data_IF_904179975896
#
_entry.id   IF_904179975896
#
_cell.length_a   1.000
_cell.length_b   1.000
_cell.length_c   1.000
_cell.angle_alpha   90.00
_cell.angle_beta   90.00
_cell.angle_gamma   90.00
#
_symmetry.space_group_name_H-M   'P 1'
#
loop_
_entity.id
_entity.type
_entity.pdbx_description
1 polymer ?
#
# COMPACT_ATOMS: atom_id res chain seq x y z
N UNK A 1 -22.44 -8.05 99.85
CA UNK A 1 -22.66 -6.73 99.20
C UNK A 1 -21.30 -6.03 98.39
N UNK A 2 -21.28 -5.35 97.56
CA UNK A 2 -20.19 -5.08 96.90
C UNK A 2 -20.71 -4.72 95.39
N UNK A 3 -21.29 -4.06 94.90
CA UNK A 3 -21.59 -3.67 93.67
C UNK A 3 -19.90 -3.38 92.94
N UNK A 4 -19.91 -4.23 91.63
CA UNK A 4 -18.66 -3.65 90.33
C UNK A 4 -19.34 -3.29 89.13
N UNK A 5 -19.03 -1.96 89.23
CA UNK A 5 -19.42 -1.09 87.88
C UNK A 5 -18.18 -1.80 86.73
N UNK A 6 -18.60 -2.14 85.79
CA UNK A 6 -18.11 -2.36 84.19
C UNK A 6 -18.75 -1.07 83.53
N UNK A 7 -17.36 -0.47 83.59
CA UNK A 7 -17.02 0.49 82.54
C UNK A 7 -16.25 0.18 81.14
N UNK A 8 -17.21 -0.26 80.00
CA UNK A 8 -17.59 -0.17 78.68
C UNK A 8 -16.60 1.31 77.98
N UNK A 9 -15.50 1.25 76.98
CA UNK A 9 -14.83 1.87 76.98
C UNK A 9 -14.77 1.93 75.80
N UNK A 10 -15.25 2.79 74.59
CA UNK A 10 -15.86 3.12 73.64
C UNK A 10 -14.35 3.96 72.44
N UNK A 11 -14.24 2.61 71.86
CA UNK A 11 -12.64 3.24 70.60
C UNK A 11 -13.49 3.37 69.37
N UNK A 12 -13.48 5.12 68.88
CA UNK A 12 -13.73 5.14 67.57
C UNK A 12 -13.02 4.93 66.33
N UNK A 13 -13.86 3.76 65.48
CA UNK A 13 -12.91 3.28 64.38
C UNK A 13 -13.36 4.53 63.06
N UNK A 14 -12.29 5.14 63.09
CA UNK A 14 -11.83 5.69 61.89
C UNK A 14 -11.65 5.15 60.38
N UNK A 15 -13.05 5.10 59.86
CA UNK A 15 -13.34 4.81 58.60
C UNK A 15 -12.62 5.78 57.38
N UNK A 16 -11.26 5.16 57.15
CA UNK A 16 -10.24 5.88 55.80
C UNK A 16 -11.37 5.70 54.83
N UNK A 17 -12.08 6.70 54.26
CA UNK A 17 -12.41 6.59 52.69
C UNK A 17 -11.72 6.61 51.75
N UNK A 18 -11.20 5.21 50.97
CA UNK A 18 -10.13 5.99 49.93
C UNK A 18 -10.94 5.89 48.76
N UNK A 19 -10.85 6.82 47.96
CA UNK A 19 -11.17 7.41 46.88
C UNK A 19 -10.97 6.82 45.80
N UNK A 20 -11.11 6.30 45.40
CA UNK A 20 -10.84 5.90 44.28
C UNK A 20 -11.08 6.44 42.45
N UNK A 21 -10.49 7.65 42.73
CA UNK A 21 -10.21 8.24 41.18
C UNK A 21 -10.66 7.29 40.06
N UNK A 22 -11.63 6.96 39.18
CA UNK A 22 -11.24 6.73 38.09
C UNK A 22 -11.29 7.16 37.23
N UNK A 23 -9.69 7.34 36.51
CA UNK A 23 -9.08 8.39 35.06
C UNK A 23 -9.61 7.46 34.28
N UNK A 24 -10.97 8.01 33.59
CA UNK A 24 -11.74 7.84 32.29
C UNK A 24 -10.38 7.68 31.66
N UNK A 25 -9.78 7.23 31.08
CA UNK A 25 -8.96 7.81 29.67
C UNK A 25 -9.97 7.89 28.14
N UNK A 26 -10.15 9.07 28.65
CA UNK A 26 -10.99 9.93 27.16
C UNK A 26 -9.94 9.49 25.81
N UNK A 27 -10.79 8.24 24.77
CA UNK A 27 -9.86 8.44 23.81
C UNK A 27 -9.48 9.74 23.73
N UNK A 28 -8.33 10.13 23.00
CA UNK A 28 -7.63 11.23 22.31
C UNK A 28 -8.13 10.78 21.00
N UNK A 29 -9.09 12.68 21.20
CA UNK A 29 -9.62 12.36 19.65
C UNK A 29 -8.43 13.48 18.63
N UNK A 30 -8.04 12.63 17.41
CA UNK A 30 -7.61 12.56 16.49
C UNK A 30 -7.11 13.91 16.63
N UNK A 31 -5.92 15.30 16.31
CA UNK A 31 -6.20 16.96 16.23
C UNK A 31 -6.27 16.76 14.91
N UNK A 32 -7.15 17.05 14.55
CA UNK A 32 -7.55 17.91 13.14
C UNK A 32 -6.29 18.73 12.44
N UNK A 33 -6.17 18.72 11.44
CA UNK A 33 -4.86 20.22 11.10
C UNK A 33 -5.50 20.50 9.60
N UNK A 34 -5.70 22.17 9.57
CA UNK A 34 -6.02 22.36 8.38
C UNK A 34 -5.33 21.77 7.14
N UNK A 35 -5.63 21.75 5.87
CA UNK A 35 -4.37 21.59 4.80
C UNK A 35 -5.29 22.24 3.68
N UNK A 36 -4.40 23.22 3.02
CA UNK A 36 -4.31 23.49 2.11
C UNK A 36 -4.11 23.14 0.70
N UNK A 37 -4.79 22.96 -0.22
CA UNK A 37 -4.22 22.87 -1.91
C UNK A 37 -3.57 23.84 -2.22
N UNK A 38 -1.95 23.96 -2.26
CA UNK A 38 -1.37 24.43 -2.38
C UNK A 38 -0.89 24.69 -4.09
N UNK A 39 -1.19 23.64 -4.83
CA UNK A 39 -1.28 23.09 -6.35
C UNK A 39 -1.78 21.93 -6.59
N UNK A 40 -1.86 21.37 -7.88
CA UNK A 40 -1.99 20.22 -8.81
C UNK A 40 -1.80 19.99 -9.97
N UNK A 41 -0.81 18.98 -10.36
CA UNK A 41 -0.60 18.63 -11.73
C UNK A 41 -1.17 17.47 -12.35
N UNK A 42 -1.86 17.73 -13.59
CA UNK A 42 -1.93 15.92 -13.86
C UNK A 42 -1.61 15.33 -15.13
N UNK A 43 -0.98 14.06 -14.75
CA UNK A 43 -0.58 13.48 -16.27
C UNK A 43 -1.97 12.91 -16.67
N UNK A 44 -1.89 13.05 -18.33
CA UNK A 44 -3.39 12.46 -18.54
C UNK A 44 -2.76 11.03 -18.59
N UNK A 45 -4.56 10.21 -18.60
CA UNK A 45 -4.13 8.80 -17.54
C UNK A 45 -3.93 7.96 -19.08
N UNK A 46 -3.54 8.25 -20.50
CA UNK A 46 -3.31 7.56 -21.73
C UNK A 46 -1.98 8.05 -22.14
N UNK A 47 -0.78 7.95 -21.19
CA UNK A 47 0.41 8.34 -21.38
C UNK A 47 1.18 7.35 -21.26
N UNK A 48 1.72 7.02 -22.71
CA UNK A 48 2.39 5.71 -23.38
C UNK A 48 3.85 6.11 -23.69
N UNK A 49 4.55 4.97 -23.28
CA UNK A 49 5.97 5.18 -23.42
C UNK A 49 6.43 4.11 -24.38
N UNK A 50 7.84 4.42 -25.08
CA UNK A 50 8.32 3.28 -25.73
C UNK A 50 9.06 1.97 -24.74
N UNK A 51 9.22 0.64 -25.13
CA UNK A 51 9.67 -0.45 -24.05
C UNK A 51 11.08 -0.08 -24.93
N UNK A 52 11.93 -0.22 -23.59
CA UNK A 52 13.36 -0.61 -24.09
C UNK A 52 13.50 -1.24 -25.32
N UNK A 53 14.65 -0.65 -26.42
CA UNK A 53 15.31 -0.88 -27.68
C UNK A 53 15.98 -2.73 -27.26
N UNK A 54 16.23 -2.97 -26.59
CA UNK A 54 16.65 -4.19 -26.13
C UNK A 54 15.46 -5.32 -25.76
N UNK A 55 14.39 -4.98 -25.50
CA UNK A 55 13.52 -5.55 -24.79
C UNK A 55 13.14 -6.70 -26.01
N UNK A 56 12.81 -7.96 -25.75
CA UNK A 56 11.84 -8.31 -26.13
C UNK A 56 10.48 -8.52 -27.09
N UNK A 57 10.43 -8.59 -28.26
CA UNK A 57 9.54 -8.38 -28.75
C UNK A 57 8.03 -8.47 -28.08
N UNK A 58 7.92 -9.40 -27.47
CA UNK A 58 6.65 -9.45 -26.55
C UNK A 58 6.49 -8.40 -25.59
N UNK A 59 7.25 -7.90 -25.17
CA UNK A 59 6.94 -6.40 -24.66
C UNK A 59 7.31 -5.48 -25.12
N UNK A 60 6.95 -5.51 -26.33
CA UNK A 60 7.28 -4.16 -27.07
C UNK A 60 5.56 -3.52 -27.35
N UNK A 61 4.40 -4.60 -26.89
CA UNK A 61 3.30 -4.49 -27.00
C UNK A 61 2.38 -4.69 -25.67
N UNK A 62 2.00 -4.20 -24.88
CA UNK A 62 0.97 -4.53 -23.71
C UNK A 62 -0.13 -4.85 -23.37
N UNK A 63 -1.12 -4.92 -22.87
CA UNK A 63 -2.18 -5.41 -22.54
C UNK A 63 -3.32 -6.57 -23.54
N UNK A 64 -2.17 -7.78 -24.42
CA UNK A 64 -2.65 -8.45 -24.79
C UNK A 64 -3.51 -9.64 -24.16
N UNK A 65 -3.12 -9.62 -22.75
CA UNK A 65 -3.80 -10.86 -22.02
C UNK A 65 -5.65 -10.38 -21.57
N UNK A 66 -6.27 -10.06 -22.35
CA UNK A 66 -7.55 -9.47 -22.28
C UNK A 66 -8.97 -10.64 -22.48
N UNK A 67 -8.45 -11.54 -22.69
CA UNK A 67 -9.56 -12.49 -23.20
C UNK A 67 -10.18 -13.41 -21.91
N UNK A 68 -11.00 -14.30 -22.39
CA UNK A 68 -11.53 -15.32 -21.32
C UNK A 68 -10.24 -15.97 -20.52
N UNK A 69 -10.18 -15.98 -19.49
CA UNK A 69 -9.46 -16.64 -18.60
C UNK A 69 -8.26 -16.01 -18.66
N UNK A 70 -7.68 -14.81 -19.16
CA UNK A 70 -6.80 -14.13 -19.37
C UNK A 70 -5.66 -14.38 -19.96
N UNK A 71 -5.91 -15.05 -21.33
CA UNK A 71 -5.87 -15.37 -22.66
C UNK A 71 -4.92 -14.08 -23.83
N UNK A 72 -4.04 -14.17 -24.13
CA UNK A 72 -3.95 -13.59 -24.94
C UNK A 72 -4.74 -13.43 -26.33
N UNK A 73 -5.18 -11.98 -26.72
CA UNK A 73 -5.38 -11.70 -27.72
C UNK A 73 -4.90 -10.77 -28.18
N UNK A 74 -4.79 -10.66 -29.60
CA UNK A 74 -4.31 -10.00 -30.27
C UNK A 74 -4.56 -8.76 -30.77
N UNK A 75 -6.15 -8.10 -30.23
CA UNK A 75 -7.06 -7.51 -31.06
C UNK A 75 -7.72 -6.81 -30.13
N UNK A 76 -8.46 -5.52 -30.11
CA UNK A 76 -9.06 -4.83 -29.10
C UNK A 76 -9.85 -5.23 -28.42
N UNK A 77 -9.52 -5.14 -27.44
CA UNK A 77 -10.36 -5.66 -25.60
C UNK A 77 -10.60 -4.67 -25.16
N UNK A 78 -11.14 -5.07 -23.72
CA UNK A 78 -10.98 -4.74 -22.43
C UNK A 78 -10.86 -4.87 -20.96
N UNK A 79 -9.89 -4.44 -20.81
CA UNK A 79 -9.78 -5.12 -18.73
C UNK A 79 -10.36 -3.82 -17.75
N UNK A 80 -11.01 -4.04 -17.22
CA UNK A 80 -11.42 -3.27 -15.53
C UNK A 80 -10.14 -2.56 -15.51
N UNK A 81 -10.57 -1.45 -14.76
CA UNK A 81 -9.57 -0.40 -14.35
C UNK A 81 -9.01 0.57 -15.42
N UNK A 82 -8.72 -0.09 -16.73
CA UNK A 82 -8.10 0.33 -18.15
C UNK A 82 -9.19 0.69 -19.07
N UNK A 83 -9.91 -0.31 -19.55
CA UNK A 83 -10.77 0.53 -20.47
C UNK A 83 -12.43 1.20 -19.91
N UNK A 84 -12.79 0.69 -18.20
CA UNK A 84 -13.64 1.22 -18.02
C UNK A 84 -13.38 1.40 -16.30
N UNK A 85 -13.70 2.53 -15.62
CA UNK A 85 -14.04 2.14 -13.99
C UNK A 85 -14.51 1.85 -13.86
N UNK A 86 -14.43 0.57 -12.84
CA UNK A 86 -14.95 -0.84 -12.16
C UNK A 86 -15.84 -0.48 -10.85
N UNK A 87 -17.06 0.42 -11.61
CA UNK A 87 -18.30 0.48 -11.05
C UNK A 87 -18.92 -0.90 -11.29
N UNK A 88 -19.47 -1.87 -9.86
CA UNK A 88 -20.06 -3.05 -10.17
C UNK A 88 -21.41 -3.09 -10.97
N UNK A 89 -22.25 -2.34 -10.74
CA UNK A 89 -23.56 -2.07 -11.24
C UNK A 89 -23.75 -1.06 -12.81
N UNK A 90 -22.65 -0.23 -13.20
CA UNK A 90 -22.89 0.33 -14.17
C UNK A 90 -20.80 0.95 -14.58
N UNK A 91 -20.11 0.30 -15.25
CA UNK A 91 -19.36 0.36 -15.56
C UNK A 91 -19.15 1.47 -16.51
N UNK A 92 -18.12 2.80 -16.26
CA UNK A 92 -18.11 3.39 -17.17
C UNK A 92 -17.18 3.30 -18.17
N UNK A 93 -16.94 3.74 -19.11
CA UNK A 93 -15.72 3.31 -20.29
C UNK A 93 -14.99 4.65 -19.86
N UNK A 94 -13.75 4.38 -20.44
CA UNK A 94 -12.60 5.57 -20.58
C UNK A 94 -12.19 5.73 -21.97
N UNK A 95 -12.84 5.15 -22.51
CA UNK A 95 -12.73 5.04 -24.16
C UNK A 95 -11.34 4.04 -24.93
N UNK A 96 -10.32 3.60 -23.56
CA UNK A 96 -9.25 3.41 -23.93
C UNK A 96 -9.48 1.64 -24.54
N UNK A 97 -8.68 1.42 -25.48
CA UNK A 97 -9.01 -0.16 -25.92
C UNK A 97 -7.35 -0.43 -25.98
N UNK A 98 -7.33 -2.23 -25.55
CA UNK A 98 -6.46 -2.22 -25.84
C UNK A 98 -6.30 -3.57 -26.60
N UNK A 99 -4.85 -4.14 -27.56
CA UNK A 99 -3.68 -4.22 -26.46
C UNK A 99 -2.77 -2.61 -26.82
N UNK A 100 -2.12 -1.73 -26.19
CA UNK A 100 -1.19 -0.74 -26.39
C UNK A 100 -0.13 -1.31 -27.67
N UNK A 101 -0.09 -1.07 -28.66
CA UNK A 101 0.61 -1.36 -30.34
C UNK A 101 1.86 -0.96 -29.93
N UNK A 102 3.09 -0.94 -30.00
CA UNK A 102 4.36 -1.02 -29.66
C UNK A 102 4.85 0.21 -28.80
N UNK A 103 3.80 -0.01 -26.84
CA UNK A 103 3.74 1.10 -26.36
C UNK A 103 3.60 0.11 -24.76
N UNK A 104 4.57 0.73 -23.79
CA UNK A 104 4.34 0.49 -22.39
C UNK A 104 3.13 1.37 -21.79
N UNK A 105 1.97 1.71 -21.09
CA UNK A 105 1.05 2.16 -20.03
C UNK A 105 1.85 2.98 -18.92
N UNK A 106 1.91 4.24 -18.56
CA UNK A 106 2.49 5.15 -17.72
C UNK A 106 1.33 5.66 -16.48
N UNK A 107 0.87 4.51 -15.89
CA UNK A 107 -0.47 4.34 -15.38
C UNK A 107 -0.39 3.69 -14.24
N UNK A 108 -1.64 3.73 -13.18
CA UNK A 108 -1.27 3.66 -11.71
C UNK A 108 -0.20 4.00 -11.55
N UNK A 109 -0.22 5.07 -10.66
CA UNK A 109 1.00 5.73 -9.23
C UNK A 109 0.70 5.17 -8.24
N UNK A 110 1.34 4.45 -7.78
CA UNK A 110 0.93 3.82 -6.17
C UNK A 110 1.90 4.47 -5.29
N UNK A 111 3.13 4.48 -5.35
CA UNK A 111 4.31 5.35 -4.55
C UNK A 111 5.20 6.20 -5.03
N UNK A 112 4.92 7.64 -4.37
CA UNK A 112 5.84 8.38 -4.59
C UNK A 112 6.58 9.10 -3.75
N UNK A 113 7.82 9.84 -3.80
CA UNK A 113 8.74 10.32 -2.98
C UNK A 113 9.09 11.38 -4.07
N UNK A 114 9.33 12.74 -2.87
CA UNK A 114 10.02 14.23 -3.52
C UNK A 114 11.00 13.86 -3.01
N UNK A 115 12.21 14.23 -4.14
CA UNK A 115 13.65 14.56 -4.29
C UNK A 115 13.60 15.82 -4.15
N UNK A 116 15.04 16.17 -3.52
CA UNK A 116 15.58 17.48 -2.64
C UNK A 116 15.78 18.53 -4.22
N UNK A 117 15.39 18.23 -5.47
CA UNK A 117 16.17 18.82 -6.62
C UNK A 117 14.80 19.19 -6.95
N UNK A 118 13.87 18.88 -5.80
CA UNK A 118 11.60 19.41 -6.82
C UNK A 118 11.13 18.12 -7.16
N UNK A 119 12.07 17.30 -7.79
CA UNK A 119 11.32 16.47 -8.78
C UNK A 119 10.87 15.51 -8.09
N UNK A 120 10.17 14.56 -8.40
CA UNK A 120 8.93 13.41 -7.51
C UNK A 120 9.90 12.01 -8.10
N UNK A 121 10.20 11.02 -7.42
CA UNK A 121 10.16 9.69 -7.63
C UNK A 121 8.55 8.76 -7.78
N UNK A 122 8.16 8.04 -8.32
CA UNK A 122 6.90 7.73 -9.12
C UNK A 122 7.17 6.14 -9.50
N UNK A 123 6.01 5.09 -9.14
CA UNK A 123 6.39 3.93 -9.64
C UNK A 123 5.17 3.57 -10.13
N UNK A 124 5.00 2.79 -11.59
CA UNK A 124 3.92 2.32 -12.09
C UNK A 124 3.68 1.06 -11.27
N UNK A 125 2.57 0.85 -10.93
CA UNK A 125 2.04 -0.36 -10.39
C UNK A 125 2.54 -2.00 -11.40
N UNK A 126 1.67 -3.06 -11.23
CA UNK A 126 1.80 -4.22 -12.40
C UNK A 126 0.92 -3.65 -13.58
N UNK A 127 0.00 -3.02 -14.04
CA UNK A 127 -0.13 -2.57 -14.92
C UNK A 127 -1.53 -2.29 -15.52
N UNK A 128 -1.55 -4.01 -15.12
CA UNK A 128 -3.59 -4.19 -15.31
C UNK A 128 -4.45 -5.07 -13.87
N UNK A 129 -3.95 -4.85 -13.06
CA UNK A 129 -4.19 -5.26 -11.78
C UNK A 129 -4.96 -6.79 -11.52
N UNK A 130 -3.79 -7.39 -11.97
CA UNK A 130 -3.39 -9.33 -11.46
C UNK A 130 -2.11 -9.71 -12.63
N UNK A 131 -1.57 -10.36 -11.55
CA UNK A 131 -0.62 -11.53 -12.65
C UNK A 131 -1.45 -12.26 -13.72
N UNK A 132 -2.07 -12.57 -13.77
CA UNK A 132 -2.61 -13.70 -15.25
C UNK A 132 -2.54 -12.55 -16.21
N UNK A 133 -3.30 -11.34 -16.20
CA UNK A 133 -3.42 -9.94 -17.19
C UNK A 133 -1.62 -9.27 -17.49
N UNK A 134 -1.11 -9.15 -16.62
CA UNK A 134 0.19 -8.47 -17.26
C UNK A 134 1.58 -9.29 -17.13
N UNK A 135 1.17 -10.11 -18.10
CA UNK A 135 2.53 -10.84 -18.44
C UNK A 135 3.35 -9.99 -19.53
N UNK A 136 3.12 -9.03 -19.48
CA UNK A 136 3.29 -7.94 -21.04
C UNK A 136 3.88 -6.72 -20.35
N UNK A 137 3.12 -6.03 -19.24
CA UNK A 137 3.31 -5.06 -18.55
C UNK A 137 4.34 -4.80 -17.92
N UNK A 138 5.45 -4.10 -18.36
CA UNK A 138 6.85 -3.90 -17.43
C UNK A 138 6.71 -2.91 -16.47
N UNK A 139 7.22 -3.15 -15.19
CA UNK A 139 7.47 -2.67 -13.79
C UNK A 139 8.49 -1.53 -14.34
N UNK A 140 8.07 -0.45 -13.90
CA UNK A 140 9.32 0.40 -14.05
C UNK A 140 8.90 1.29 -13.10
N UNK A 141 9.79 2.81 -13.19
CA UNK A 141 9.76 3.79 -12.34
C UNK A 141 10.02 5.06 -13.00
N UNK A 142 9.71 6.49 -12.09
CA UNK A 142 9.78 7.13 -13.41
C UNK A 142 9.81 8.86 -12.09
N UNK A 143 11.06 9.55 -13.00
CA UNK A 143 11.40 10.97 -12.57
C UNK A 143 10.28 11.69 -13.08
N UNK A 144 9.63 12.42 -12.05
CA UNK A 144 8.69 13.25 -12.62
C UNK A 144 8.79 14.78 -12.46
N UNK A 145 8.23 15.49 -12.78
CA UNK A 145 8.48 16.97 -12.55
C UNK A 145 6.99 17.82 -12.91
N UNK A 146 6.12 17.73 -11.52
CA UNK A 146 4.86 18.91 -11.79
C UNK A 146 5.53 20.15 -11.95
N UNK A 147 4.68 20.68 -12.77
CA UNK A 147 4.73 22.33 -12.93
C UNK A 147 3.12 22.31 -12.45
N UNK A 148 3.57 23.17 -11.11
CA UNK A 148 2.15 23.51 -10.33
C UNK A 148 0.86 24.89 -10.95
N UNK A 149 1.97 25.61 -12.09
CA UNK A 149 1.20 26.63 -12.85
C UNK A 149 0.57 26.65 -14.02
N UNK A 150 1.02 25.53 -14.60
CA UNK A 150 0.50 25.51 -15.75
C UNK A 150 -0.34 23.90 -15.56
N UNK A 151 -0.48 23.09 -14.56
CA UNK A 151 -1.40 22.18 -13.72
C UNK A 151 -0.71 20.69 -14.90
N UNK A 152 0.26 20.48 -15.35
CA UNK A 152 1.33 19.24 -15.99
C UNK A 152 1.90 18.96 -15.27
N UNK A 153 2.37 17.55 -15.79
CA UNK A 153 3.72 17.25 -15.45
C UNK A 153 4.25 16.60 -16.50
N UNK A 154 5.90 17.23 -16.25
CA UNK A 154 7.15 16.03 -17.05
C UNK A 154 7.53 14.85 -16.75
N UNK A 155 7.53 13.99 -17.50
CA UNK A 155 8.45 13.20 -17.38
C UNK A 155 9.81 13.26 -17.67
N UNK A 156 10.75 13.21 -16.80
CA UNK A 156 12.18 13.47 -16.88
C UNK A 156 12.98 12.14 -17.08
N UNK A 157 12.35 10.99 -16.78
CA UNK A 157 13.43 9.34 -16.93
C UNK A 157 12.15 8.33 -16.88
N UNK A 158 12.08 7.65 -17.56
CA UNK A 158 11.42 6.50 -17.28
C UNK A 158 12.53 4.67 -17.35
N UNK A 159 12.59 4.59 -15.93
CA UNK A 159 13.61 3.16 -15.39
C UNK A 159 12.81 1.67 -15.52
N UNK A 160 13.57 1.10 -16.40
CA UNK A 160 12.42 -0.24 -16.28
C UNK A 160 12.99 -1.31 -15.78
N UNK A 161 12.74 -1.93 -14.57
CA UNK A 161 13.11 -2.76 -13.82
C UNK A 161 13.58 -4.18 -14.26
N UNK A 162 14.55 -5.04 -13.61
CA UNK A 162 14.94 -6.05 -14.45
C UNK A 162 16.06 -6.72 -14.00
N UNK A 163 16.56 -8.32 -14.17
CA UNK A 163 17.11 -9.01 -12.82
C UNK A 163 18.35 -9.90 -14.14
N UNK A 164 19.65 -9.52 -14.33
CA UNK A 164 19.80 -10.22 -15.18
C UNK A 164 21.22 -11.17 -14.48
N UNK A 165 21.48 -10.86 -13.58
CA UNK A 165 22.28 -11.60 -12.05
C UNK A 165 21.23 -12.79 -11.37
N UNK A 166 20.11 -12.80 -11.96
CA UNK A 166 18.87 -14.09 -11.43
C UNK A 166 18.86 -13.86 -9.42
N UNK A 167 18.55 -12.27 -9.18
CA UNK A 167 18.80 -11.84 -7.86
C UNK A 167 17.31 -12.53 -7.33
N UNK A 168 15.92 -12.54 -8.53
CA UNK A 168 15.43 -13.13 -7.78
C UNK A 168 14.88 -14.41 -8.00
N UNK A 169 14.54 -15.24 -6.85
CA UNK A 169 14.82 -16.95 -6.63
C UNK A 169 13.84 -17.75 -7.40
N UNK A 170 13.21 -16.86 -8.15
CA UNK A 170 12.03 -17.61 -9.09
C UNK A 170 11.80 -17.28 -10.70
N UNK A 171 11.41 -18.28 -11.22
CA UNK A 171 10.88 -18.46 -12.59
C UNK A 171 10.11 -16.98 -12.99
N UNK A 172 10.58 -16.25 -13.82
CA UNK A 172 9.62 -15.07 -14.76
C UNK A 172 9.50 -15.35 -15.66
N UNK A 173 8.65 -14.35 -16.39
CA UNK A 173 8.02 -14.43 -17.26
C UNK A 173 9.09 -14.09 -18.45
N UNK A 174 10.09 -13.09 -18.39
CA UNK A 174 11.12 -13.09 -19.41
C UNK A 174 12.24 -13.87 -18.87
N UNK A 175 12.51 -15.36 -18.28
CA UNK A 175 13.67 -16.14 -17.68
C UNK A 175 14.51 -16.19 -19.09
N UNK A 176 14.32 -16.43 -20.60
CA UNK A 176 15.21 -16.73 -21.15
C UNK A 176 16.08 -15.91 -21.54
N UNK A 177 16.05 -14.51 -21.61
CA UNK A 177 16.46 -13.00 -21.74
C UNK A 177 17.21 -13.01 -21.15
N UNK A 178 18.75 -12.34 -21.88
CA UNK A 178 20.05 -11.61 -21.07
C UNK A 178 19.30 -10.82 -19.95
N UNK A 179 18.40 -9.69 -20.72
CA UNK A 179 18.17 -8.48 -19.72
C UNK A 179 17.07 -9.47 -18.34
N UNK A 180 16.33 -9.95 -18.84
CA UNK A 180 15.54 -10.68 -17.77
C UNK A 180 14.14 -9.59 -17.42
N UNK A 181 13.68 -8.80 -18.01
CA UNK A 181 12.76 -7.44 -17.82
C UNK A 181 11.55 -7.95 -16.92
N UNK A 182 11.40 -7.47 -15.82
CA UNK A 182 10.08 -7.48 -14.88
C UNK A 182 9.01 -6.99 -15.61
N UNK A 183 7.83 -7.89 -14.87
CA UNK A 183 6.40 -7.69 -15.90
C UNK A 183 5.49 -7.81 -14.38
N UNK A 184 4.67 -7.03 -14.78
CA UNK A 184 3.48 -6.99 -13.21
C UNK A 184 3.03 -8.93 -13.17
N UNK A 185 3.21 -9.65 -13.90
CA UNK A 185 3.32 -11.07 -13.69
C UNK A 185 4.28 -11.54 -12.42
N UNK A 186 5.60 -11.36 -12.65
CA UNK A 186 6.47 -11.47 -11.87
C UNK A 186 6.32 -10.78 -10.36
N UNK A 187 5.79 -9.31 -10.23
CA UNK A 187 5.64 -8.76 -8.97
C UNK A 187 4.59 -7.58 -8.69
N UNK A 188 4.15 -6.96 -7.81
CA UNK A 188 3.22 -6.30 -8.08
C UNK A 188 3.47 -5.48 -7.12
N UNK A 189 4.58 -3.89 -7.54
CA UNK A 189 5.28 -3.14 -6.91
C UNK A 189 4.53 -2.15 -6.53
N UNK A 190 4.14 -1.76 -5.41
CA UNK A 190 3.37 -0.61 -5.15
C UNK A 190 4.16 0.57 -3.91
N UNK A 191 5.12 0.00 -3.58
CA UNK A 191 5.68 1.46 -2.87
C UNK A 191 7.32 1.04 -3.20
N UNK A 192 7.74 2.67 -2.94
CA UNK A 192 9.60 3.12 -3.33
C UNK A 192 9.57 3.99 -2.59
N UNK A 193 10.97 3.69 -2.01
CA UNK A 193 11.74 4.29 -1.47
C UNK A 193 13.46 4.49 -1.63
N UNK A 194 13.49 5.68 -2.49
CA UNK A 194 15.51 5.70 -2.54
C UNK A 194 16.34 5.84 -1.48
N UNK A 195 17.21 5.39 -1.44
CA UNK A 195 18.23 5.21 -0.60
C UNK A 195 19.82 5.17 -0.98
N UNK A 196 20.35 6.60 -0.95
CA UNK A 196 21.85 6.66 -1.42
C UNK A 196 21.75 6.07 -3.30
N UNK A 197 22.49 5.18 -3.37
CA UNK A 197 22.35 4.81 -4.95
C UNK A 197 21.30 3.74 -5.20
N UNK A 198 20.79 3.10 -4.55
CA UNK A 198 19.78 2.45 -4.52
C UNK A 198 18.32 2.61 -4.77
N UNK A 199 17.13 2.03 -5.09
CA UNK A 199 15.95 2.57 -5.10
C UNK A 199 14.96 0.31 -4.30
N UNK A 200 14.28 1.01 -3.24
CA UNK A 200 13.85 -0.10 -2.51
C UNK A 200 12.11 0.02 -3.17
N UNK A 201 11.71 -1.56 -3.12
CA UNK A 201 10.46 -1.44 -3.57
C UNK A 201 9.81 -2.67 -2.50
N UNK A 202 8.22 -2.45 -2.29
CA UNK A 202 7.67 -3.05 -1.83
C UNK A 202 6.92 -4.15 -2.42
N UNK A 203 6.36 -5.08 -2.35
CA UNK A 203 5.28 -5.66 -3.13
C UNK A 203 3.87 -6.98 -2.92
N UNK A 204 3.51 -6.95 -3.36
CA UNK A 204 2.10 -7.38 -2.35
C UNK A 204 2.21 -8.63 -3.00
N UNK A 205 2.72 -9.50 -3.78
CA UNK A 205 2.50 -10.57 -4.13
C UNK A 205 3.03 -11.52 -3.36
N UNK A 206 4.32 -11.07 -3.00
CA UNK A 206 4.96 -12.20 -1.72
C UNK A 206 3.91 -12.02 -0.23
N UNK A 207 4.24 -10.78 0.50
CA UNK A 207 4.96 -9.57 0.18
C UNK A 207 6.55 -9.77 0.29
N UNK A 208 7.25 -8.87 -0.76
CA UNK A 208 8.70 -9.13 -0.91
C UNK A 208 9.00 -7.20 -0.87
N UNK A 209 10.34 -7.52 0.04
CA UNK A 209 11.23 -6.11 -0.45
C UNK A 209 12.28 -6.30 -1.03
N UNK A 210 12.18 -5.73 -2.66
CA UNK A 210 13.26 -5.85 -3.45
C UNK A 210 14.03 -4.64 -3.58
N UNK A 211 15.28 -4.58 -4.19
CA UNK A 211 16.09 -3.23 -4.32
C UNK A 211 17.13 -3.34 -5.40
N UNK A 212 16.66 -2.26 -6.64
CA UNK A 212 17.35 -2.06 -7.51
C UNK A 212 18.38 -0.21 -7.52
N UNK A 213 19.61 -0.80 -8.11
CA UNK A 213 20.09 0.64 -8.46
C UNK A 213 19.38 0.90 -9.12
N UNK A 214 19.78 2.69 -9.63
CA UNK A 214 19.32 3.79 -10.06
C UNK A 214 18.95 3.27 -12.00
N UNK A 215 19.41 2.22 -11.90
CA UNK A 215 19.37 1.85 -13.64
C UNK A 215 18.30 1.05 -13.83
N UNK A 216 18.04 0.31 -12.59
CA UNK A 216 16.72 -0.40 -12.44
C UNK A 216 16.99 -2.08 -12.53
N UNK A 217 18.20 -2.11 -12.47
CA UNK A 217 18.95 -3.53 -12.22
C UNK A 217 18.62 -4.44 -10.89
N UNK A 218 18.03 -5.43 -10.40
CA UNK A 218 17.53 -5.83 -8.92
C UNK A 218 18.87 -6.24 -8.36
N UNK A 219 19.26 -5.90 -7.31
CA UNK A 219 20.81 -5.96 -6.44
C UNK A 219 19.82 -6.75 -5.23
N UNK A 220 18.86 -7.02 -4.76
CA UNK A 220 18.63 -7.48 -3.52
C UNK A 220 17.13 -8.07 -3.42
N UNK A 221 17.13 -9.22 -2.82
CA UNK A 221 15.27 -9.84 -2.82
C UNK A 221 15.53 -10.08 -1.44
N UNK A 222 14.26 -10.08 -1.03
CA UNK A 222 13.56 -10.35 0.82
C UNK A 222 12.73 -10.44 0.94
N UNK A 223 12.50 -11.88 1.30
CA UNK A 223 10.90 -12.42 1.60
C UNK A 223 10.39 -11.70 2.32
N UNK A 224 9.51 -11.46 3.31
CA UNK A 224 8.80 -10.87 4.71
C UNK A 224 8.74 -11.56 5.87
N UNK A 225 9.76 -11.30 6.87
CA UNK A 225 9.89 -11.97 8.05
C UNK A 225 9.24 -11.85 9.26
N UNK A 226 8.12 -12.17 9.93
CA UNK A 226 7.64 -11.45 11.10
C UNK A 226 7.46 -12.74 12.39
N UNK A 227 7.88 -12.92 13.16
CA UNK A 227 7.53 -13.71 14.66
C UNK A 227 8.66 -14.78 14.18
N UNK A 228 9.34 -14.96 13.68
CA UNK A 228 10.18 -15.97 12.88
C UNK A 228 9.83 -16.61 12.22
N UNK A 229 8.83 -16.36 11.27
CA UNK A 229 8.05 -16.92 9.98
C UNK A 229 8.11 -16.46 9.00
N UNK A 230 8.56 -16.96 7.96
CA UNK A 230 7.91 -16.49 6.45
C UNK A 230 6.39 -15.69 6.56
N UNK A 231 6.27 -14.44 6.28
CA UNK A 231 4.83 -13.99 5.89
C UNK A 231 4.54 -14.70 4.28
N UNK A 232 3.58 -15.15 3.81
CA UNK A 232 2.57 -15.57 2.31
C UNK A 232 1.26 -15.04 2.09
N UNK A 233 1.74 -14.35 1.22
CA UNK A 233 -0.01 -14.40 0.19
C UNK A 233 0.16 -16.03 -0.37
N UNK A 234 -1.36 -15.83 -1.14
CA UNK A 234 -1.71 -17.31 -2.16
C UNK A 234 -0.52 -17.05 -3.04
N UNK A 235 0.04 -15.86 -3.44
CA UNK A 235 0.59 -15.70 -5.08
C UNK A 235 2.50 -15.63 -4.37
N UNK A 236 2.43 -16.43 -3.66
CA UNK A 236 4.18 -16.35 -2.52
C UNK A 236 4.67 -17.40 -3.70
N UNK A 237 5.91 -17.30 -4.51
CA UNK A 237 6.50 -18.48 -5.22
C UNK A 237 6.82 -19.44 -4.71
N UNK A 238 6.60 -19.91 -2.98
CA UNK A 238 6.83 -20.93 -2.84
C UNK A 238 5.26 -21.52 -2.23
N UNK A 239 4.25 -21.07 -2.43
CA UNK A 239 2.90 -21.58 -2.32
C UNK A 239 2.60 -22.26 -3.48
N UNK A 240 2.51 -24.00 -3.23
CA UNK A 240 1.75 -25.09 -4.19
C UNK A 240 0.81 -25.42 -3.81
N UNK A 241 -0.46 -26.11 -4.33
CA UNK A 241 -1.64 -26.57 -4.37
C UNK A 241 -0.91 -27.64 -3.58
N UNK A 242 -2.05 -28.37 -2.01
CA UNK A 242 -0.91 -29.55 -2.02
C UNK A 242 -1.43 -30.92 -2.60
N UNK A 243 -0.81 -31.58 -2.30
CA UNK A 243 -0.94 -33.13 -3.43
C UNK A 243 -2.09 -33.75 -3.06
N UNK A 244 -2.86 -33.58 -1.68
CA UNK A 244 -4.27 -33.79 -1.92
C UNK A 244 -5.41 -32.83 -1.23
N UNK A 245 -6.52 -32.89 -1.39
CA UNK A 245 -7.43 -31.18 -1.66
C UNK A 245 -7.46 -30.77 0.01
N UNK A 246 -7.72 -30.06 0.01
CA UNK A 246 -7.69 -29.28 1.54
C UNK A 246 -7.30 -27.89 1.13
N UNK A 247 -7.46 -26.74 2.35
CA UNK A 247 -7.19 -25.61 2.70
C UNK A 247 -5.90 -25.23 2.40
N UNK A 248 -5.45 -24.40 1.94
CA UNK A 248 -3.90 -23.62 2.32
C UNK A 248 -3.45 -22.65 3.05
N UNK A 249 -2.83 -22.74 3.82
CA UNK A 249 -2.38 -21.58 4.76
C UNK A 249 -1.74 -20.38 4.29
N UNK A 250 -2.55 -19.25 4.56
CA UNK A 250 -1.48 -18.60 4.31
C UNK A 250 -2.08 -17.32 5.08
N UNK A 251 -0.68 -16.01 5.56
CA UNK A 251 -0.77 -15.27 6.45
C UNK A 251 -1.26 -13.59 5.73
N UNK A 252 -0.96 -13.60 4.57
CA UNK A 252 -1.65 -12.57 3.71
C UNK A 252 -2.58 -13.01 2.82
N UNK A 253 -3.73 -11.66 2.88
CA UNK A 253 -4.44 -11.73 1.99
C UNK A 253 -3.90 -11.65 0.72
N UNK A 254 -4.87 -12.23 -0.53
CA UNK A 254 -4.13 -12.18 -2.07
C UNK A 254 -3.78 -10.38 -2.07
N UNK A 255 -2.86 -9.85 -3.28
CA UNK A 255 -3.19 -8.41 -3.18
C UNK A 255 -3.61 -7.47 -1.95
N UNK A 256 -2.55 -8.01 -1.04
CA UNK A 256 -2.45 -7.13 0.42
C UNK A 256 -1.03 -6.91 1.43
N UNK A 257 -0.33 -7.32 0.56
CA UNK A 257 1.12 -7.12 0.39
C UNK A 257 1.82 -5.83 1.02
N UNK A 258 2.46 -5.18 0.44
CA UNK A 258 3.58 -3.57 0.92
C UNK A 258 2.67 -2.63 -0.22
N UNK A 259 1.36 -2.16 0.28
CA UNK A 259 0.95 -0.98 -0.10
C UNK A 259 1.79 -0.06 0.12
N UNK A 260 1.85 0.89 1.12
CA UNK A 260 3.06 1.72 1.40
C UNK A 260 4.55 1.48 1.98
N UNK A 261 5.34 2.11 2.12
CA UNK A 261 6.72 2.31 2.48
C UNK A 261 7.40 3.46 3.09
N UNK A 262 7.63 3.58 4.33
CA UNK A 262 8.35 4.72 4.65
C UNK A 262 10.24 4.50 4.50
N UNK A 263 10.73 5.41 4.51
CA UNK A 263 11.96 5.27 4.92
C UNK A 263 12.71 6.28 6.00
N UNK A 264 13.40 6.14 7.21
CA UNK A 264 14.19 6.74 7.97
C UNK A 264 14.51 7.42 7.30
N UNK A 265 15.09 8.81 7.86
CA UNK A 265 16.00 10.16 6.99
C UNK A 265 17.22 9.70 6.99
N UNK A 266 17.94 9.11 7.91
CA UNK A 266 19.04 8.64 7.46
C UNK A 266 19.44 7.41 6.79
N UNK A 267 18.25 6.75 6.23
CA UNK A 267 18.09 5.62 5.14
C UNK A 267 18.26 4.49 5.40
N UNK A 268 18.40 4.28 7.31
CA UNK A 268 18.93 3.37 7.64
C UNK A 268 17.87 1.94 7.45
N UNK A 269 16.42 2.41 8.09
CA UNK A 269 15.88 1.84 8.31
C UNK A 269 14.94 1.79 7.27
N UNK A 270 13.47 1.30 6.50
CA UNK A 270 12.57 0.98 6.13
C UNK A 270 11.40 0.32 6.53
N UNK A 271 10.30 1.46 6.02
CA UNK A 271 9.11 0.86 7.28
C UNK A 271 7.83 0.26 6.50
N UNK A 272 8.15 -0.64 6.11
CA UNK A 272 6.85 -1.39 4.87
C UNK A 272 5.90 -1.66 5.86
N UNK A 273 4.45 -1.37 5.02
CA UNK A 273 2.89 -1.21 5.71
C UNK A 273 2.50 -2.12 4.92
N UNK A 274 2.12 -3.11 5.66
CA UNK A 274 0.69 -4.30 4.83
C UNK A 274 -0.56 -3.23 4.19
N UNK A 275 -0.79 -3.90 3.34
CA UNK A 275 -2.66 -3.43 2.51
C UNK A 275 -3.64 -4.20 3.77
N UNK A 276 -2.98 -5.49 3.99
CA UNK A 276 -4.12 -6.11 4.85
C UNK A 276 -3.64 -6.36 6.37
N UNK A 277 -4.68 -7.04 7.15
CA UNK A 277 -3.96 -7.31 8.15
C UNK A 277 -3.67 -8.73 7.81
N UNK A 278 -3.05 -9.63 8.87
CA UNK A 278 -2.53 -10.75 9.07
C UNK A 278 -3.63 -11.37 9.57
N UNK A 279 -3.59 -12.78 9.24
CA UNK A 279 -4.08 -13.74 9.70
C UNK A 279 -3.07 -14.43 11.05
N UNK A 280 -3.95 -14.70 11.88
CA UNK A 280 -4.05 -14.89 13.38
C UNK A 280 -4.38 -16.63 13.14
N UNK A 281 -3.33 -17.21 13.48
CA UNK A 281 -3.59 -18.92 13.74
C UNK A 281 -4.04 -19.01 14.81
N UNK A 282 -4.01 -18.59 16.56
CA UNK A 282 -4.65 -18.64 17.48
C UNK A 282 -5.82 -18.19 17.38
N UNK A 283 -6.42 -16.93 16.99
CA UNK A 283 -7.75 -16.23 17.05
C UNK A 283 -8.38 -17.04 15.52
N UNK A 284 -7.87 -17.51 15.00
CA UNK A 284 -8.40 -18.26 13.64
C UNK A 284 -9.38 -16.90 13.18
N UNK A 285 -8.78 -15.66 12.91
CA UNK A 285 -9.34 -14.65 12.23
C UNK A 285 -8.12 -13.38 12.03
N UNK A 286 -8.50 -12.07 11.45
CA UNK A 286 -7.81 -11.43 10.82
C UNK A 286 -7.37 -10.47 11.83
N UNK A 287 -5.99 -9.85 12.16
CA UNK A 287 -5.99 -8.91 12.77
C UNK A 287 -6.55 -7.94 13.65
N UNK A 288 -7.51 -7.86 14.29
CA UNK A 288 -8.11 -6.54 14.65
C UNK A 288 -8.30 -6.14 16.31
N UNK A 289 -8.68 -5.27 16.38
CA UNK A 289 -8.79 -4.44 18.00
C UNK A 289 -10.41 -3.91 17.99
N UNK A 290 -11.10 -4.41 19.12
CA UNK A 290 -12.29 -3.36 18.84
C UNK A 290 -13.57 -3.50 18.00
N UNK A 291 -13.48 -4.71 17.14
CA UNK A 291 -14.40 -4.71 15.83
C UNK A 291 -13.45 -4.11 14.41
N UNK A 292 -11.91 -3.43 14.91
CA UNK A 292 -11.69 -2.73 13.96
C UNK A 292 -10.28 -3.27 13.36
N UNK A 293 -9.67 -4.08 11.72
CA UNK A 293 -8.76 -4.37 11.66
C UNK A 293 -8.09 -3.25 11.73
N UNK A 294 -6.33 -3.78 11.86
CA UNK A 294 -5.37 -3.42 12.20
C UNK A 294 -4.16 -3.69 11.05
N UNK A 295 -3.34 -3.06 10.61
CA UNK A 295 -2.42 -3.06 9.53
C UNK A 295 -0.92 -3.32 10.32
N UNK A 296 0.22 -4.02 9.96
CA UNK A 296 1.94 -4.12 10.19
C UNK A 296 2.29 -3.45 9.21
N UNK A 297 3.31 -2.41 10.29
CA UNK A 297 4.23 -1.90 9.72
C UNK A 297 5.44 -1.96 10.78
N UNK A 298 6.15 -3.14 9.46
CA UNK A 298 7.37 -3.85 9.74
C UNK A 298 8.71 -2.79 9.92
N UNK A 299 9.98 -3.40 10.16
CA UNK A 299 11.05 -2.56 10.42
C UNK A 299 12.00 -3.46 9.63
N UNK A 300 12.53 -3.11 8.41
CA UNK A 300 14.23 -3.69 7.95
C UNK A 300 15.03 -2.81 8.14
N UNK A 301 16.17 -3.18 7.95
CA UNK A 301 17.55 -2.83 8.76
C UNK A 301 18.34 -2.75 7.10
N UNK A 302 18.67 -1.97 6.59
CA UNK A 302 18.80 -2.10 4.91
C UNK A 302 20.30 -2.11 4.94
N UNK A 303 20.80 -1.87 6.39
CA UNK A 303 22.21 -2.63 6.31
C UNK A 303 22.95 -3.90 6.35
N UNK A 304 21.36 -3.85 7.57
CA UNK A 304 22.01 -5.72 7.50
C UNK A 304 21.30 -6.76 6.70
N UNK A 305 20.41 -6.25 5.75
CA UNK A 305 19.60 -6.87 4.99
C UNK A 305 18.78 -7.77 5.36
N UNK A 306 17.84 -7.60 6.34
CA UNK A 306 16.74 -7.93 7.29
C UNK A 306 15.74 -7.50 7.83
N UNK A 307 14.93 -7.72 8.03
CA UNK A 307 13.98 -7.41 9.07
C UNK A 307 14.17 -7.45 11.10
N UNK A 308 14.03 -6.42 11.40
CA UNK A 308 14.53 -7.16 12.76
C UNK A 308 13.61 -7.58 13.65
N UNK A 309 12.46 -7.61 13.30
CA UNK A 309 11.08 -7.96 14.11
C UNK A 309 10.31 -7.07 14.92
N UNK A 310 10.58 -5.94 15.20
CA UNK A 310 10.14 -4.82 15.42
C UNK A 310 8.56 -4.99 14.11
N UNK A 311 7.59 -4.06 15.00
CA UNK A 311 6.38 -3.80 14.14
C UNK A 311 6.10 -2.92 15.13
N UNK A 312 4.77 -2.63 14.14
CA UNK A 312 3.96 -1.74 14.77
C UNK A 312 2.43 -1.57 14.14
N UNK A 313 1.48 -1.33 15.22
CA UNK A 313 0.14 -1.97 14.44
C UNK A 313 -0.45 -0.54 13.77
N UNK A 314 -1.30 -0.03 13.00
CA UNK A 314 -2.07 1.24 12.03
C UNK A 314 -3.57 0.96 11.99
N UNK A 315 -4.04 1.03 13.02
CA UNK A 315 -5.43 1.22 13.04
C UNK A 315 -6.20 1.79 12.44
N UNK A 316 -7.33 0.95 11.02
CA UNK A 316 -7.73 1.38 10.02
C UNK A 316 -8.89 2.10 10.83
N UNK A 317 -9.44 3.31 10.76
CA UNK A 317 -10.69 3.83 10.59
C UNK A 317 -12.46 2.98 10.83
N UNK A 318 -11.94 2.82 9.90
CA UNK A 318 -12.66 1.15 9.79
C UNK A 318 -12.62 0.20 9.10
N UNK A 319 -13.23 -1.11 9.46
CA UNK A 319 -12.69 -2.69 8.75
C UNK A 319 -12.73 -2.16 7.37
N UNK A 320 -11.91 -2.53 6.58
CA UNK A 320 -12.49 -2.97 4.67
C UNK A 320 -11.87 -1.05 4.16
N UNK A 321 -11.24 -0.31 4.82
CA UNK A 321 -10.73 0.31 4.07
C UNK A 321 -9.17 0.14 3.98
N UNK A 322 -8.39 0.56 3.14
CA UNK A 322 -7.11 0.02 2.10
C UNK A 322 -6.25 1.69 2.89
N UNK A 323 -4.56 1.43 2.66
CA UNK A 323 -4.06 2.49 2.70
C UNK A 323 -3.92 2.57 0.82
N UNK A 324 -2.47 4.10 0.64
CA UNK A 324 -2.07 4.46 -0.58
C UNK A 324 -0.78 4.65 -0.79
N UNK A 325 -0.53 5.14 0.20
CA UNK A 325 0.94 5.14 0.99
C UNK A 325 1.29 5.88 2.14
N UNK A 326 2.59 5.47 2.24
CA UNK A 326 3.24 5.85 3.53
C UNK A 326 4.72 6.51 3.56
N UNK A 327 5.42 8.02 4.24
CA UNK A 327 6.22 8.32 3.68
C UNK A 327 6.62 9.07 4.93
N UNK A 328 7.90 8.51 5.78
CA UNK A 328 7.97 9.70 7.15
C UNK A 328 8.73 10.86 6.72
N UNK A 329 8.44 11.93 7.44
CA UNK A 329 8.57 13.70 7.53
C UNK A 329 9.37 13.95 8.17
N UNK A 330 9.25 13.46 9.54
CA UNK A 330 10.91 13.18 10.32
C UNK A 330 11.18 11.90 10.86
N UNK A 331 11.82 12.06 12.08
CA UNK A 331 12.62 10.52 12.06
C UNK A 331 11.59 9.68 12.86
N UNK A 332 10.38 9.92 13.78
CA UNK A 332 9.51 9.39 14.17
C UNK A 332 8.21 9.32 13.50
N UNK A 333 8.06 10.41 12.75
CA UNK A 333 6.69 10.76 12.06
C UNK A 333 6.27 10.58 10.96
N UNK A 334 5.50 9.86 10.15
CA UNK A 334 5.37 9.68 8.98
C UNK A 334 3.56 9.78 8.85
N UNK A 335 3.32 9.94 7.42
CA UNK A 335 2.00 10.40 7.03
C UNK A 335 1.40 8.77 6.26
N UNK A 336 -0.03 8.96 6.31
CA UNK A 336 -0.53 7.33 5.62
C UNK A 336 -0.96 7.78 5.22
N UNK A 337 -1.45 7.59 3.88
CA UNK A 337 -3.04 7.63 3.09
C UNK A 337 -3.99 6.80 3.75
N UNK A 338 -5.30 7.09 4.48
CA UNK A 338 -6.28 5.59 4.19
C UNK A 338 -7.66 6.42 3.34
N UNK A 339 -7.67 5.03 3.01
CA UNK A 339 -9.17 5.27 2.09
C UNK A 339 -10.19 4.50 1.78
N UNK A 340 -11.20 4.57 1.80
CA UNK A 340 -12.45 3.20 1.36
C UNK A 340 -11.89 3.27 0.20
N UNK A 341 -12.77 2.62 -0.45
CA UNK A 341 -12.96 1.48 -1.70
C UNK A 341 -13.92 2.07 -2.91
N UNK A 342 -14.36 3.12 -2.33
CA UNK A 342 -15.48 4.01 -3.54
C UNK A 342 -14.67 4.33 -4.49
N UNK A 343 -15.01 5.25 -5.73
CA UNK A 343 -13.91 5.46 -6.90
C UNK A 343 -14.55 6.56 -7.12
N UNK A 344 -14.26 7.60 -7.67
CA UNK A 344 -14.52 8.96 -8.17
C UNK A 344 -15.12 10.05 -7.31
N UNK A 345 -15.74 11.25 -7.97
CA UNK A 345 -16.61 12.16 -7.05
C UNK A 345 -17.50 11.69 -6.76
N UNK A 346 -17.31 12.29 -5.17
CA UNK A 346 -19.11 12.04 -4.19
C UNK A 346 -19.88 13.39 -5.17
N UNK A 347 -19.88 14.05 -5.44
CA UNK A 347 -20.96 15.23 -6.42
C UNK A 347 -21.45 14.65 -7.71
N UNK A 348 -20.63 13.44 -8.12
CA UNK A 348 -21.19 12.97 -9.21
C UNK A 348 -21.62 11.82 -9.05
N UNK A 349 -22.34 11.38 -7.45
CA UNK A 349 -22.89 10.36 -7.29
C UNK A 349 -24.93 9.80 -7.89
N UNK A 350 -24.66 8.86 -8.19
CA UNK A 350 -26.09 8.46 -8.68
C UNK A 350 -27.50 8.78 -7.90
N UNK A 351 -28.21 9.70 -8.48
CA UNK A 351 -29.58 9.92 -7.21
C UNK A 351 -30.49 8.91 -7.79
N UNK A 352 -29.97 7.99 -8.70
CA UNK A 352 -31.34 6.92 -9.07
C UNK A 352 -30.60 5.74 -9.14
N UNK A 353 -31.45 4.65 -10.13
CA UNK A 353 -30.75 3.45 -11.02
C UNK A 353 -28.90 4.07 -11.40
N UNK A 354 -28.14 2.56 -11.50
CA UNK A 354 -27.12 3.17 -12.04
C UNK A 354 -26.86 3.13 -13.63
N UNK A 355 -25.83 4.48 -13.61
CA UNK A 355 -25.64 4.37 -14.86
C UNK A 355 -24.16 5.12 -15.53
N UNK A 356 -23.58 4.93 -16.54
CA UNK A 356 -22.45 4.86 -16.49
C UNK A 356 -21.75 6.68 -16.68
N UNK A 357 -22.36 7.93 -16.26
CA UNK A 357 -22.21 9.33 -16.13
C UNK A 357 -22.21 9.74 -14.78
N UNK A 358 -22.71 8.87 -13.54
CA UNK A 358 -22.69 9.21 -12.47
C UNK A 358 -21.93 7.72 -11.50
N UNK A 359 -21.53 8.00 -9.88
CA UNK A 359 -20.43 6.59 -9.41
C UNK A 359 -21.80 6.25 -8.65
N UNK A 360 -21.52 5.00 -8.65
CA UNK A 360 -22.87 4.30 -7.66
C UNK A 360 -22.17 4.16 -6.28
N UNK A 361 -21.34 4.04 -5.82
CA UNK A 361 -19.75 3.81 -5.12
C UNK A 361 -18.60 4.92 -5.13
N UNK A 362 -19.13 6.53 -4.67
CA UNK A 362 -18.15 7.40 -4.74
C UNK A 362 -17.56 7.08 -3.86
N UNK A 363 -16.22 7.09 -4.09
CA UNK A 363 -15.76 7.92 -2.76
C UNK A 363 -15.66 8.66 -2.03
N UNK A 364 -16.19 8.39 -0.05
CA UNK A 364 -16.43 9.46 0.69
C UNK A 364 -15.37 9.04 1.44
N UNK A 365 -14.07 8.38 1.57
CA UNK A 365 -13.35 8.76 2.69
C UNK A 365 -12.02 8.54 1.94
N UNK A 366 -11.15 9.89 2.31
CA UNK A 366 -9.66 9.81 1.66
C UNK A 366 -8.83 10.82 2.93
N UNK A 367 -8.27 10.63 3.68
CA UNK A 367 -7.58 10.95 4.54
C UNK A 367 -5.87 10.87 4.91
N UNK A 368 -5.44 11.59 5.59
CA UNK A 368 -3.37 11.36 5.82
C UNK A 368 -3.67 11.37 6.88
N UNK A 369 -2.89 10.71 7.41
CA UNK A 369 -2.74 10.30 9.04
C UNK A 369 -1.58 10.88 9.48
N UNK A 370 -1.31 11.48 10.39
CA UNK A 370 0.29 11.60 10.99
C UNK A 370 0.09 10.42 12.52
N UNK A 371 1.27 10.13 12.00
CA UNK A 371 1.56 8.65 13.16
C UNK A 371 2.58 8.95 13.75
N UNK A 372 3.25 9.08 14.69
CA UNK A 372 4.63 8.99 15.79
C UNK A 372 4.91 7.00 16.09
N UNK A 373 5.72 6.85 15.13
CA UNK A 373 6.49 5.68 16.10
C UNK A 373 7.03 5.57 16.81
N UNK A 374 7.19 6.24 18.16
CA UNK A 374 7.60 6.60 19.52
C UNK A 374 6.53 6.42 20.50
N UNK A 375 5.41 6.44 19.57
CA UNK A 375 4.11 6.74 20.77
C UNK A 375 3.61 5.69 20.80
N UNK A 376 3.65 4.24 20.39
CA UNK A 376 3.01 3.22 20.70
C UNK A 376 2.44 2.75 22.06
N UNK A 377 1.06 2.45 22.10
CA UNK A 377 0.55 1.81 23.74
C UNK A 377 1.21 0.38 23.53
N UNK A 378 1.28 -0.02 24.60
CA UNK A 378 1.16 -0.88 25.36
C UNK A 378 1.19 -2.80 24.49
N UNK A 379 0.11 -2.34 23.60
CA UNK A 379 0.04 -3.23 22.88
C UNK A 379 0.34 -2.73 20.97
N UNK A 380 1.24 -1.91 20.83
CA UNK A 380 2.11 -1.56 20.07
C UNK A 380 0.85 -0.65 18.66
N UNK A 381 -0.03 -0.18 19.38
CA UNK A 381 -1.08 0.56 18.31
C UNK A 381 -0.20 2.20 18.28
N UNK A 382 -0.28 2.41 17.19
CA UNK A 382 -0.10 4.14 17.12
C UNK A 382 -1.66 4.84 17.49
N UNK A 383 -1.15 6.30 18.22
CA UNK A 383 -2.26 7.44 18.05
C UNK A 383 -2.07 8.22 16.86
N UNK A 384 -3.77 7.77 15.80
CA UNK A 384 -3.79 8.52 14.78
C UNK A 384 -3.99 10.08 15.27
N UNK A 385 -3.12 10.98 14.79
CA UNK A 385 -3.58 12.67 14.65
C UNK A 385 -3.53 12.57 13.20
N UNK A 386 -5.75 12.59 12.98
CA UNK A 386 -5.87 13.14 11.47
C UNK A 386 -5.56 14.41 10.77
N UNK A 387 -4.53 14.38 9.52
CA UNK A 387 -4.54 15.82 8.79
C UNK A 387 -6.01 15.19 7.68
N UNK A 388 -6.96 16.39 8.30
CA UNK A 388 -8.66 16.44 7.31
C UNK A 388 -8.12 17.16 6.05
N UNK A 389 -8.87 16.16 5.30
CA UNK A 389 -9.12 17.05 4.01
C UNK A 389 -10.45 16.79 3.47
N UNK A 390 -11.18 17.85 4.11
CA UNK A 390 -12.37 17.77 2.71
C UNK A 390 -11.59 18.11 1.81
N UNK A 391 -11.84 17.72 0.75
CA UNK A 391 -11.11 17.92 -0.80
C UNK A 391 -12.47 18.45 -1.36
N UNK A 392 -13.08 19.81 -1.01
CA UNK A 392 -13.82 20.44 -2.12
C UNK A 392 -12.82 20.70 -2.96
N UNK A 393 -13.17 19.72 -3.93
CA UNK A 393 -12.59 20.53 -5.64
C UNK A 393 -13.33 21.27 -6.10
N UNK A 394 -12.92 22.76 -5.89
CA UNK A 394 -13.90 23.65 -7.09
C UNK A 394 -12.50 23.51 -7.82
N UNK A 395 -13.24 22.95 -8.94
CA UNK A 395 -12.77 22.74 -10.34
C UNK A 395 -13.14 24.51 -10.95
N UNK A 396 -12.76 24.44 -12.02
CA UNK A 396 -13.07 25.69 -12.76
C UNK A 396 -14.49 25.62 -13.64
#
# INVERSE_FOLDING_TARGET
MGHGEFGFSVVPRLATAVTLVALLAFPALAQQHPAVLAGHAILPALTLIDAPADAPESLKTSGKYTGPGNRRVDQPASIPGTSFISDRQAPRPTGISLPFAGKQPLQGFSGIKRLPDGSYLALSDNGFGSRTNSPDAMLMFHRLRPDWQTGTVQILETVFLHDPDRVIPFLIVNESTARRYLTGTDLDIESIQPIGDAVYFGDEFGPYLIRADRAGKVTGFWETTHDGRVLKSPDHFTMAAPSTPGPVSFAVRRSRGYEGMAAAPDGRFLYPLLEGPLWDEQAKAWESKGGREYLRILEFDTTQGRFTGRSWKYLLEASGHNIGDFNMIEADTGLIIERDNGEGDQRLACSGPPRPDCFNVPARFKRVYKIDLKTADAEGLRAQGGLHRSARHQGP
#
